data_IF_872486170091
#
_entry.id   IF_872486170091
#
_cell.length_a   1.000
_cell.length_b   1.000
_cell.length_c   1.000
_cell.angle_alpha   90.00
_cell.angle_beta   90.00
_cell.angle_gamma   90.00
#
_symmetry.space_group_name_H-M   'P 1'
#
loop_
_entity.id
_entity.type
_entity.pdbx_description
1 polymer ?
#
# COMPACT_ATOMS: atom_id res chain seq x y z
N UNK A 1 3.39 1.67 -15.26
CA UNK A 1 3.42 2.15 -16.25
C UNK A 1 3.14 3.81 -16.32
N UNK A 2 4.93 4.42 -15.52
CA UNK A 2 4.26 5.82 -15.88
C UNK A 2 6.19 5.78 -16.11
N UNK A 3 7.22 5.26 -16.51
CA UNK A 3 7.83 5.85 -16.82
C UNK A 3 8.62 6.72 -17.86
N UNK A 4 8.33 7.79 -17.60
CA UNK A 4 8.10 9.19 -18.65
C UNK A 4 8.74 10.44 -17.85
N UNK A 5 9.90 10.71 -17.87
CA UNK A 5 10.84 11.71 -16.95
C UNK A 5 9.82 13.10 -17.14
N UNK A 6 9.43 13.61 -16.21
CA UNK A 6 8.94 15.05 -16.58
C UNK A 6 10.06 15.77 -16.57
N UNK A 7 9.45 16.17 -18.35
CA UNK A 7 10.53 17.42 -18.61
C UNK A 7 10.82 18.57 -17.60
N UNK A 8 12.14 18.83 -17.83
CA UNK A 8 12.81 19.65 -16.21
C UNK A 8 11.99 20.54 -16.09
N UNK A 9 11.53 21.48 -14.68
CA UNK A 9 11.09 22.45 -14.43
C UNK A 9 11.97 22.91 -14.08
N UNK A 10 12.05 24.58 -14.00
CA UNK A 10 12.68 25.75 -13.32
C UNK A 10 12.92 24.71 -11.88
N UNK A 11 13.84 25.35 -11.60
CA UNK A 11 14.45 24.46 -10.77
C UNK A 11 14.38 25.82 -9.09
N UNK A 12 14.49 26.61 -9.27
CA UNK A 12 14.35 28.14 -8.26
C UNK A 12 13.49 29.21 -9.36
N UNK A 13 12.17 29.17 -9.27
CA UNK A 13 11.16 29.60 -10.31
C UNK A 13 11.21 31.07 -9.11
N UNK A 14 11.06 31.13 -7.69
CA UNK A 14 11.30 32.11 -6.52
C UNK A 14 12.16 32.82 -7.00
N UNK A 15 13.66 32.67 -7.67
CA UNK A 15 14.73 33.67 -7.99
C UNK A 15 14.98 34.28 -9.06
N UNK A 16 13.25 33.95 -10.10
CA UNK A 16 13.51 34.21 -11.67
C UNK A 16 12.68 35.81 -11.65
N UNK A 17 12.82 36.23 -12.15
CA UNK A 17 12.02 37.40 -12.58
C UNK A 17 11.03 37.02 -13.16
N UNK A 18 9.78 37.88 -12.88
CA UNK A 18 8.32 37.54 -13.73
C UNK A 18 8.26 37.58 -14.96
N UNK A 19 9.05 37.77 -15.72
CA UNK A 19 8.99 37.72 -16.88
C UNK A 19 9.69 36.45 -17.78
N UNK A 20 10.40 35.86 -17.47
CA UNK A 20 11.51 34.72 -17.49
C UNK A 20 10.75 33.53 -17.08
N UNK A 21 9.20 34.05 -15.99
CA UNK A 21 9.06 32.69 -15.82
C UNK A 21 7.51 32.35 -16.69
N UNK A 22 7.31 34.11 -17.43
CA UNK A 22 5.86 33.59 -18.24
C UNK A 22 6.23 33.23 -19.73
N UNK A 23 7.60 33.93 -20.11
CA UNK A 23 8.20 32.98 -21.06
C UNK A 23 8.77 31.52 -21.37
N UNK A 24 9.41 31.40 -20.49
CA UNK A 24 9.43 29.94 -19.85
C UNK A 24 7.87 29.08 -20.42
N UNK A 25 6.79 29.41 -19.38
CA UNK A 25 5.47 29.08 -19.42
C UNK A 25 4.91 29.03 -20.99
N UNK A 26 5.14 29.93 -21.76
CA UNK A 26 5.09 30.57 -22.98
C UNK A 26 3.05 31.41 -22.39
N UNK A 27 3.01 31.80 -21.08
CA UNK A 27 1.80 32.51 -20.87
C UNK A 27 2.02 33.91 -20.82
N UNK A 28 0.32 34.34 -21.09
CA UNK A 28 0.85 36.00 -21.09
C UNK A 28 -0.32 36.04 -19.50
N UNK A 29 0.36 36.86 -18.72
CA UNK A 29 -0.27 37.48 -17.90
C UNK A 29 -1.87 37.86 -17.41
N UNK A 30 -1.95 38.58 -18.56
CA UNK A 30 -3.68 38.64 -18.53
C UNK A 30 -4.69 38.11 -19.42
N UNK A 31 -4.61 37.08 -19.75
CA UNK A 31 -5.13 35.87 -20.26
C UNK A 31 -4.77 34.66 -20.05
N UNK A 32 -3.96 34.35 -19.29
CA UNK A 32 -3.48 32.65 -19.10
C UNK A 32 -2.90 32.15 -20.31
N UNK A 33 -2.99 30.75 -19.57
CA UNK A 33 -2.93 29.66 -20.62
C UNK A 33 -4.07 29.89 -21.56
N UNK A 34 -3.85 29.40 -23.07
CA UNK A 34 -5.21 29.06 -24.32
C UNK A 34 -5.58 27.22 -23.65
N UNK A 35 -6.85 26.93 -24.40
CA UNK A 35 -7.24 25.56 -23.93
C UNK A 35 -6.37 24.40 -24.26
N UNK A 36 -5.71 24.55 -25.38
CA UNK A 36 -5.30 24.00 -26.42
C UNK A 36 -3.98 23.77 -25.54
N UNK A 37 -3.02 24.81 -24.94
CA UNK A 37 -1.72 24.61 -24.18
C UNK A 37 -2.04 24.60 -22.66
N UNK A 38 -3.23 24.40 -22.29
CA UNK A 38 -3.13 23.06 -20.92
C UNK A 38 -3.70 22.17 -21.31
N UNK A 39 -4.08 21.22 -22.83
CA UNK A 39 -3.80 20.11 -22.99
C UNK A 39 -2.73 19.65 -23.09
N UNK A 40 -1.84 20.86 -23.79
CA UNK A 40 -0.09 20.62 -24.10
C UNK A 40 0.79 19.74 -22.80
N UNK A 41 0.04 20.81 -21.82
CA UNK A 41 1.01 20.85 -20.55
C UNK A 41 0.86 19.73 -19.40
N UNK A 42 -0.67 19.34 -19.52
CA UNK A 42 -0.82 18.33 -18.85
C UNK A 42 -1.03 16.73 -19.38
N UNK A 43 -0.77 16.70 -20.72
CA UNK A 43 0.24 15.59 -21.51
C UNK A 43 1.95 16.00 -21.32
N UNK A 44 2.19 16.98 -21.04
CA UNK A 44 3.95 16.85 -21.03
C UNK A 44 3.95 16.79 -19.20
N UNK A 45 3.53 17.29 -18.45
CA UNK A 45 3.54 17.56 -16.84
C UNK A 45 2.56 16.02 -15.99
N UNK A 46 1.55 15.94 -16.35
CA UNK A 46 0.75 15.18 -15.95
C UNK A 46 -0.61 15.80 -15.11
N UNK A 47 -1.54 15.55 -14.62
CA UNK A 47 -2.30 16.35 -13.87
C UNK A 47 -1.19 16.41 -12.12
N UNK A 48 -1.85 17.30 -11.91
CA UNK A 48 -1.93 17.85 -10.57
C UNK A 48 -2.00 17.45 -9.22
N UNK A 49 -1.93 16.04 -8.92
CA UNK A 49 -2.36 15.46 -8.07
C UNK A 49 -1.04 14.31 -7.44
N UNK A 50 -1.12 14.07 -6.13
CA UNK A 50 -0.23 13.75 -5.78
C UNK A 50 -0.41 12.02 -6.37
N UNK A 51 0.61 11.17 -6.53
CA UNK A 51 0.61 9.32 -6.64
C UNK A 51 -0.17 9.02 -5.32
N UNK A 52 -1.45 8.79 -5.62
CA UNK A 52 -2.05 7.59 -4.20
C UNK A 52 -0.61 6.25 -4.05
N UNK A 53 -0.03 6.28 -2.96
CA UNK A 53 0.59 4.69 -2.88
C UNK A 53 -0.57 3.74 -2.95
N UNK A 54 0.10 2.59 -3.60
CA UNK A 54 -0.66 1.23 -3.85
C UNK A 54 -0.98 0.97 -2.38
N UNK A 55 -2.30 0.77 -2.36
CA UNK A 55 -2.72 0.16 -0.60
C UNK A 55 -2.69 -1.06 -1.00
N UNK A 56 -2.04 -1.65 0.01
CA UNK A 56 -1.62 -2.76 0.57
C UNK A 56 -2.79 -3.56 0.38
N UNK A 57 -3.31 -4.52 -0.60
CA UNK A 57 -4.59 -6.14 -0.08
C UNK A 57 -4.45 -6.50 0.88
N UNK A 58 -5.72 -7.26 1.57
CA UNK A 58 -5.72 -7.94 2.55
C UNK A 58 -4.95 -8.74 2.61
N UNK A 59 -4.89 -9.46 1.14
CA UNK A 59 -4.31 -10.58 1.09
C UNK A 59 -2.81 -10.34 1.35
N UNK A 60 -2.28 -9.26 0.89
CA UNK A 60 -0.83 -8.45 1.40
C UNK A 60 -0.54 -8.94 2.72
N UNK A 61 -1.65 -7.66 3.52
CA UNK A 61 -1.49 -7.28 5.34
C UNK A 61 -1.74 -9.26 6.17
N UNK A 62 -2.14 -9.99 5.14
CA UNK A 62 -2.08 -11.86 5.74
C UNK A 62 -0.90 -12.24 5.36
N UNK A 63 -0.64 -12.04 4.31
CA UNK A 63 0.89 -13.05 3.83
C UNK A 63 2.34 -12.33 5.16
N UNK A 64 2.06 -10.76 4.92
CA UNK A 64 3.29 -10.18 5.84
C UNK A 64 3.30 -10.61 7.22
N UNK A 65 1.96 -11.23 7.70
CA UNK A 65 1.75 -11.64 9.29
C UNK A 65 2.84 -13.11 9.13
N UNK A 66 2.70 -14.03 8.22
CA UNK A 66 3.42 -15.28 8.26
C UNK A 66 5.07 -14.86 8.08
N UNK A 67 5.80 -13.73 8.05
CA UNK A 67 7.04 -13.47 7.63
C UNK A 67 7.24 -13.39 9.33
N UNK A 68 6.33 -13.06 10.24
CA UNK A 68 6.89 -12.75 11.66
C UNK A 68 7.56 -14.14 13.15
N UNK A 69 8.13 -14.04 13.18
CA UNK A 69 8.85 -15.00 14.26
C UNK A 69 7.91 -16.17 15.32
N UNK A 70 7.06 -14.62 15.69
CA UNK A 70 6.18 -15.09 16.54
C UNK A 70 5.07 -15.89 15.98
N UNK A 71 4.62 -15.81 15.02
CA UNK A 71 3.62 -15.99 14.31
C UNK A 71 3.68 -17.54 13.92
N UNK A 72 4.84 -17.12 13.46
CA UNK A 72 5.37 -18.97 12.94
C UNK A 72 5.81 -20.09 14.56
N UNK A 73 6.16 -19.40 15.25
CA UNK A 73 5.59 -20.42 16.77
C UNK A 73 4.24 -20.76 16.84
N UNK A 74 3.60 -19.67 16.75
CA UNK A 74 2.30 -20.00 16.97
C UNK A 74 1.36 -20.62 16.60
N UNK A 75 1.34 -21.21 14.57
CA UNK A 75 1.23 -21.80 14.27
C UNK A 75 1.94 -22.91 13.88
N UNK A 76 3.42 -23.33 14.66
CA UNK A 76 3.79 -24.22 14.74
C UNK A 76 3.22 -24.88 16.21
N UNK A 77 2.48 -24.51 16.92
CA UNK A 77 2.31 -24.23 18.22
C UNK A 77 0.63 -25.15 17.98
N UNK A 78 -0.40 -24.42 16.92
CA UNK A 78 -1.50 -25.23 16.93
C UNK A 78 -1.69 -26.28 15.81
N UNK A 79 -0.65 -26.14 14.69
CA UNK A 79 -0.48 -27.55 14.15
C UNK A 79 -0.11 -28.96 15.13
N UNK A 80 0.95 -28.80 15.88
CA UNK A 80 0.69 -29.80 17.04
C UNK A 80 -0.12 -30.02 17.56
N UNK A 81 -0.73 -29.32 18.47
CA UNK A 81 -1.97 -29.43 19.48
C UNK A 81 -3.07 -29.71 18.78
N UNK A 82 -3.16 -29.55 17.13
CA UNK A 82 -3.99 -30.02 16.35
C UNK A 82 -4.21 -31.28 15.69
N UNK A 83 -2.90 -31.91 15.78
CA UNK A 83 -2.32 -33.36 15.56
C UNK A 83 -2.42 -34.20 16.71
N UNK A 84 -2.19 -33.50 17.99
CA UNK A 84 -2.38 -34.52 19.03
C UNK A 84 -3.89 -34.62 19.45
N UNK A 85 -4.78 -33.75 19.33
CA UNK A 85 -6.01 -33.98 19.06
C UNK A 85 -6.73 -34.83 18.26
N UNK A 86 -5.83 -35.15 16.95
CA UNK A 86 -6.66 -35.69 16.01
C UNK A 86 -5.98 -37.26 16.42
N UNK A 87 -5.38 -37.29 17.17
CA UNK A 87 -4.83 -38.65 17.15
C UNK A 87 -5.42 -39.07 19.05
N UNK A 88 -5.38 -38.75 19.55
CA UNK A 88 -6.03 -38.94 21.28
C UNK A 88 -8.08 -39.14 20.65
N UNK A 89 -7.90 -40.12 20.06
CA UNK A 89 -9.31 -40.92 19.82
C UNK A 89 -10.00 -41.41 21.30
N UNK A 90 -9.53 -41.08 22.80
CA UNK A 90 -9.80 -41.49 23.76
C UNK A 90 -10.10 -40.86 24.82
N UNK A 91 -10.49 -39.25 24.19
CA UNK A 91 -10.70 -38.26 25.95
C UNK A 91 -12.41 -37.93 25.66
N UNK A 92 -13.12 -37.63 26.98
CA UNK A 92 -13.83 -37.17 27.14
C UNK A 92 -14.36 -35.88 26.72
N UNK A 93 -13.32 -35.16 25.94
CA UNK A 93 -12.95 -33.90 25.95
C UNK A 93 -13.23 -33.63 24.31
N UNK A 94 -14.36 -33.82 23.76
CA UNK A 94 -14.20 -33.99 22.07
C UNK A 94 -14.39 -32.57 21.41
N UNK A 95 -15.39 -31.43 22.40
CA UNK A 95 -15.40 -30.18 21.59
C UNK A 95 -14.11 -29.27 22.25
N UNK A 96 -13.81 -29.60 23.67
CA UNK A 96 -13.00 -28.68 24.05
C UNK A 96 -11.52 -28.73 23.55
N UNK A 97 -11.19 -30.10 22.88
CA UNK A 97 -9.52 -30.17 22.37
C UNK A 97 -9.44 -29.57 21.01
N UNK A 98 -10.25 -28.83 20.60
CA UNK A 98 -10.69 -28.02 19.38
C UNK A 98 -10.24 -26.39 19.51
N UNK A 99 -10.70 -26.48 21.08
CA UNK A 99 -10.70 -24.50 21.53
C UNK A 99 -9.41 -24.07 21.77
N UNK A 100 -8.39 -25.22 21.59
CA UNK A 100 -6.81 -24.39 21.92
C UNK A 100 -6.25 -23.97 20.78
N UNK A 101 -6.38 -24.77 19.33
CA UNK A 101 -6.28 -24.39 18.18
C UNK A 101 -6.97 -23.46 17.81
N UNK A 102 -8.44 -23.05 17.97
CA UNK A 102 -9.63 -22.54 17.63
C UNK A 102 -8.73 -20.36 18.10
N UNK A 103 -8.64 -20.85 19.20
CA UNK A 103 -8.18 -19.78 20.32
C UNK A 103 -7.01 -18.72 18.81
N UNK A 104 -5.66 -19.88 19.49
CA UNK A 104 -4.47 -19.46 18.29
C UNK A 104 -4.89 -18.68 17.30
N UNK A 105 -5.74 -19.48 16.21
CA UNK A 105 -5.70 -18.89 15.32
C UNK A 105 -6.92 -17.59 15.29
N UNK A 106 -7.56 -17.17 16.13
CA UNK A 106 -8.58 -16.13 16.67
C UNK A 106 -7.17 -15.11 16.78
N UNK A 107 -6.27 -15.66 17.43
CA UNK A 107 -5.07 -14.53 17.74
C UNK A 107 -4.35 -13.78 16.52
N UNK A 108 -4.05 -15.26 15.51
CA UNK A 108 -3.70 -14.84 14.44
C UNK A 108 -4.45 -13.79 13.28
N UNK A 109 -5.63 -14.39 13.37
CA UNK A 109 -6.71 -12.93 12.84
C UNK A 109 -6.69 -11.76 12.98
N UNK A 110 -7.13 -11.29 14.90
CA UNK A 110 -7.11 -10.27 15.36
C UNK A 110 -5.76 -9.65 15.23
N UNK A 111 -4.59 -9.90 15.01
CA UNK A 111 -3.51 -9.63 15.09
C UNK A 111 -3.34 -9.00 13.85
N UNK A 112 -3.49 -9.29 12.39
CA UNK A 112 -3.75 -9.07 11.04
C UNK A 112 -4.66 -8.25 10.64
N UNK A 113 -5.59 -7.82 11.32
CA UNK A 113 -6.57 -6.77 11.43
C UNK A 113 -5.38 -5.07 12.32
#
# INVERSE_FOLDING_TARGET
MADGKIKALPQAPHAMSVQAVLDFYGVKLESGLSSAKVLEMRAKYGSNELDEQEKKSLWQLVLAQFEDLLVRILLLSAAVSFFLAWFDDQSEEGITAYVEPLVILLILVANAF
#
